data_IF_594773178739
#
_entry.id   IF_594773178739
#
_cell.length_a   1.000
_cell.length_b   1.000
_cell.length_c   1.000
_cell.angle_alpha   90.00
_cell.angle_beta   90.00
_cell.angle_gamma   90.00
#
_symmetry.space_group_name_H-M   'P 1'
#
loop_
_entity.id
_entity.type
_entity.pdbx_description
1 polymer ?
#
# COMPACT_ATOMS: atom_id res chain seq x y z
N UNK A 1 -5.81 -30.76 6.96
CA UNK A 1 -5.92 -28.62 7.46
C UNK A 1 -6.22 -28.82 5.96
N UNK A 2 -7.22 -27.21 5.71
CA UNK A 2 -7.46 -27.18 4.09
C UNK A 2 -6.37 -26.23 4.00
N UNK A 3 -5.92 -25.92 2.76
CA UNK A 3 -4.98 -25.25 1.93
C UNK A 3 -5.86 -24.06 2.11
N UNK A 4 -5.16 -22.90 2.36
CA UNK A 4 -6.10 -21.58 2.03
C UNK A 4 -6.41 -21.23 0.37
N UNK A 5 -7.11 -21.62 0.59
CA UNK A 5 -7.67 -20.77 -1.35
C UNK A 5 -7.97 -19.37 -1.51
N UNK A 6 -7.38 -19.13 -3.13
CA UNK A 6 -7.66 -17.47 -3.02
C UNK A 6 -9.40 -17.65 -3.14
N UNK A 7 -9.54 -16.38 -3.07
CA UNK A 7 -11.33 -16.15 -2.73
C UNK A 7 -11.51 -15.49 -4.10
N UNK A 8 -12.98 -16.35 -4.40
CA UNK A 8 -13.36 -16.13 -5.67
C UNK A 8 -13.87 -14.58 -6.09
N UNK A 9 -13.89 -14.62 -7.11
CA UNK A 9 -14.60 -12.88 -7.43
C UNK A 9 -15.85 -12.49 -6.72
N UNK A 10 -16.65 -14.09 -6.76
CA UNK A 10 -18.26 -13.65 -5.98
C UNK A 10 -18.07 -12.84 -4.56
N UNK A 11 -16.94 -13.77 -4.11
CA UNK A 11 -16.77 -13.65 -2.49
C UNK A 11 -16.14 -12.34 -2.04
N UNK A 12 -15.41 -11.64 -2.84
CA UNK A 12 -14.53 -10.75 -3.06
C UNK A 12 -15.65 -9.45 -3.34
N UNK A 13 -16.36 -10.21 -4.26
CA UNK A 13 -17.78 -8.68 -4.86
C UNK A 13 -18.69 -8.83 -3.31
N UNK A 14 -18.77 -9.94 -3.35
CA UNK A 14 -19.92 -9.83 -1.23
C UNK A 14 -19.37 -9.23 -0.27
N UNK A 15 -17.74 -9.42 0.08
CA UNK A 15 -16.86 -8.91 1.25
C UNK A 15 -16.50 -7.16 1.04
N UNK A 16 -16.80 -6.68 -0.44
CA UNK A 16 -16.76 -5.24 -0.78
C UNK A 16 -18.01 -4.82 -0.87
N UNK A 17 -18.85 -5.43 -0.64
CA UNK A 17 -20.24 -4.78 -0.59
C UNK A 17 -20.43 -4.51 1.40
N UNK A 18 -20.28 -5.33 1.32
CA UNK A 18 -20.39 -5.68 2.61
C UNK A 18 -19.68 -4.46 3.40
N UNK A 19 -18.44 -4.65 3.54
CA UNK A 19 -17.60 -3.19 4.35
C UNK A 19 -17.75 -2.07 3.48
N UNK A 20 -18.16 -1.77 2.17
CA UNK A 20 -18.57 -0.49 1.77
C UNK A 20 -19.81 -0.48 2.66
N UNK A 21 -20.75 -0.67 3.36
CA UNK A 21 -22.00 -0.51 4.00
C UNK A 21 -21.06 -0.13 5.29
N UNK A 22 -20.52 -0.91 5.68
CA UNK A 22 -19.83 -0.35 7.04
C UNK A 22 -19.20 0.79 6.80
N UNK A 23 -18.85 1.20 6.27
CA UNK A 23 -18.04 2.52 5.64
C UNK A 23 -19.32 3.71 5.74
N UNK A 24 -20.39 3.25 5.27
CA UNK A 24 -21.60 4.19 5.19
C UNK A 24 -21.86 4.67 6.64
N UNK A 25 -21.73 3.56 7.41
CA UNK A 25 -22.06 4.14 8.75
C UNK A 25 -20.83 5.05 9.50
N UNK A 26 -19.72 4.33 9.19
CA UNK A 26 -18.61 4.24 9.70
C UNK A 26 -17.14 5.27 8.88
N UNK A 27 -17.16 6.00 8.80
CA UNK A 27 -16.19 6.50 7.84
C UNK A 27 -15.07 6.00 7.60
N UNK A 28 -14.47 6.62 9.36
CA UNK A 28 -12.62 6.37 9.66
C UNK A 28 -12.48 5.15 10.02
N UNK A 29 -13.35 4.18 10.09
CA UNK A 29 -13.04 3.01 10.17
C UNK A 29 -11.87 2.64 9.95
N UNK A 30 -10.83 2.25 10.28
CA UNK A 30 -9.33 1.98 9.57
C UNK A 30 -9.12 0.99 9.35
N UNK A 31 -9.12 -0.20 10.67
CA UNK A 31 -9.79 -1.55 10.05
C UNK A 31 -10.21 -1.64 8.44
N UNK A 32 -11.14 -1.18 8.65
CA UNK A 32 -12.64 -1.38 7.38
C UNK A 32 -11.52 -1.03 6.25
N UNK A 33 -10.93 -0.06 6.44
CA UNK A 33 -10.31 0.87 4.91
C UNK A 33 -9.00 -0.02 5.12
N UNK A 34 -8.49 -0.12 5.59
CA UNK A 34 -7.25 -1.68 5.26
C UNK A 34 -7.71 -2.61 4.51
N UNK A 35 -8.85 -3.10 4.64
CA UNK A 35 -9.38 -4.76 4.15
C UNK A 35 -9.92 -4.38 2.94
N UNK A 36 -10.74 -2.82 2.74
CA UNK A 36 -10.99 -2.60 1.56
C UNK A 36 -9.96 -2.16 0.54
N UNK A 37 -9.19 -1.41 0.69
CA UNK A 37 -8.03 -1.11 -0.09
C UNK A 37 -7.40 -2.74 -0.66
N UNK A 38 -7.13 -3.26 0.46
CA UNK A 38 -7.11 -4.95 -0.16
C UNK A 38 -7.50 -5.12 -1.11
N UNK A 39 -8.66 -5.35 -0.72
CA UNK A 39 -10.21 -6.00 -2.02
C UNK A 39 -10.11 -5.14 -2.86
N UNK A 40 -10.27 -3.97 -3.23
CA UNK A 40 -9.64 -3.40 -4.78
C UNK A 40 -8.58 -3.71 -5.18
N UNK A 41 -7.75 -3.48 -4.58
CA UNK A 41 -6.26 -4.11 -5.24
C UNK A 41 -6.94 -5.57 -5.96
N UNK A 42 -7.22 -6.47 -5.24
CA UNK A 42 -7.32 -7.68 -6.06
C UNK A 42 -8.53 -7.75 -6.65
N UNK A 43 -9.25 -6.71 -6.76
CA UNK A 43 -10.91 -6.80 -7.82
C UNK A 43 -9.89 -5.68 -9.12
N UNK A 44 -8.88 -5.25 -8.84
CA UNK A 44 -8.02 -4.39 -10.12
C UNK A 44 -8.77 -2.82 -10.12
N UNK A 45 -9.86 -2.56 -9.09
CA UNK A 45 -10.35 -1.38 -9.03
C UNK A 45 -9.07 -0.34 -8.17
N UNK A 46 -8.29 -0.12 -8.98
CA UNK A 46 -7.24 0.57 -8.72
C UNK A 46 -7.40 2.12 -8.22
N UNK A 47 -8.19 3.18 -8.80
CA UNK A 47 -8.75 4.33 -8.51
C UNK A 47 -9.67 4.18 -7.02
N UNK A 48 -10.29 3.15 -6.77
CA UNK A 48 -11.02 3.17 -5.49
C UNK A 48 -9.95 2.79 -4.75
N UNK A 49 -9.03 2.00 -4.45
CA UNK A 49 -7.78 1.26 -3.96
C UNK A 49 -6.99 2.86 -3.59
N UNK A 50 -6.64 4.09 -4.26
CA UNK A 50 -5.99 4.77 -4.11
C UNK A 50 -6.76 5.72 -3.51
N UNK A 51 -8.45 5.85 -3.78
CA UNK A 51 -8.71 6.71 -3.03
C UNK A 51 -9.17 6.07 -1.14
N UNK A 52 -9.17 5.24 -0.92
CA UNK A 52 -8.74 4.52 0.27
C UNK A 52 -7.73 4.79 0.93
N UNK A 53 -6.64 4.84 0.01
CA UNK A 53 -5.29 4.66 1.17
C UNK A 53 -4.71 6.54 0.90
N UNK A 54 -5.15 7.14 0.33
CA UNK A 54 -5.31 8.34 0.73
C UNK A 54 -6.14 8.94 1.84
N UNK A 55 -7.04 8.20 1.96
CA UNK A 55 -7.49 8.60 3.15
C UNK A 55 -7.27 8.09 4.15
N UNK A 56 -6.19 6.67 4.46
CA UNK A 56 -5.89 6.38 5.86
C UNK A 56 -4.59 7.00 5.74
N UNK A 57 -4.32 7.27 4.95
CA UNK A 57 -2.81 8.37 4.53
C UNK A 57 -2.68 9.55 5.91
N UNK A 58 -3.99 10.28 5.55
CA UNK A 58 -4.37 11.25 6.41
C UNK A 58 -4.58 10.82 8.09
N UNK A 59 -5.38 10.02 7.75
CA UNK A 59 -5.85 9.53 9.38
C UNK A 59 -4.91 8.50 10.03
N UNK A 60 -3.44 8.46 9.35
CA UNK A 60 -2.76 7.59 10.06
C UNK A 60 -1.42 8.15 9.30
N UNK A 61 -0.58 9.50 9.42
CA UNK A 61 0.16 10.02 8.39
C UNK A 61 1.66 9.67 9.08
N UNK A 62 1.59 9.32 10.43
CA UNK A 62 3.08 8.39 10.80
C UNK A 62 3.41 6.81 10.47
N UNK A 63 2.24 6.43 9.77
CA UNK A 63 2.75 5.23 9.51
C UNK A 63 3.43 4.49 8.34
N UNK A 64 4.73 3.95 8.69
CA UNK A 64 5.04 3.30 7.35
C UNK A 64 4.51 2.62 6.50
N UNK A 65 3.81 2.14 7.07
CA UNK A 65 2.91 1.00 6.42
C UNK A 65 1.93 1.50 5.35
N UNK A 66 1.55 1.90 5.70
CA UNK A 66 0.50 2.88 5.15
C UNK A 66 0.91 3.63 4.07
N UNK A 67 1.80 4.37 4.47
CA UNK A 67 2.66 5.47 3.24
C UNK A 67 2.87 3.97 2.09
N UNK A 68 3.64 3.41 2.37
CA UNK A 68 3.87 2.21 1.06
C UNK A 68 2.90 2.00 0.72
N UNK A 69 1.98 1.63 0.90
CA UNK A 69 0.28 1.26 0.72
C UNK A 69 0.44 2.17 -0.60
N UNK A 70 -0.01 3.40 0.25
CA UNK A 70 -0.84 4.34 -0.95
C UNK A 70 0.65 4.43 -2.45
N UNK A 71 2.05 4.18 -1.71
CA UNK A 71 3.09 4.52 -2.83
C UNK A 71 2.33 2.83 -3.99
N UNK A 72 1.96 2.18 -3.48
CA UNK A 72 1.25 1.22 -4.20
C UNK A 72 0.47 1.27 -5.05
N UNK A 73 -0.55 2.03 -4.62
CA UNK A 73 -1.96 2.19 -5.31
C UNK A 73 -1.77 3.49 -6.30
N UNK A 74 -0.46 4.63 -5.90
CA UNK A 74 -0.47 5.47 -7.20
C UNK A 74 0.31 5.05 -7.98
N UNK A 75 1.06 3.70 -8.14
CA UNK A 75 1.99 3.09 -9.21
C UNK A 75 1.01 2.66 -10.11
N UNK A 76 -0.11 1.50 -9.31
CA UNK A 76 -1.02 0.71 -9.91
C UNK A 76 -1.91 1.74 -11.32
N UNK A 77 -1.93 2.89 -10.68
CA UNK A 77 -2.78 4.11 -11.57
C UNK A 77 -2.00 4.97 -12.57
N UNK A 78 -0.49 4.70 -12.78
CA UNK A 78 0.45 4.90 -13.36
C UNK A 78 1.03 6.47 -12.83
N UNK A 79 0.40 6.77 -11.54
CA UNK A 79 1.58 8.96 -11.31
C UNK A 79 2.67 8.04 -10.72
N UNK A 80 3.41 7.70 -11.41
CA UNK A 80 4.55 7.75 -11.07
C UNK A 80 5.39 8.86 -10.14
N UNK A 81 5.24 10.01 -10.38
CA UNK A 81 5.88 10.40 -9.44
C UNK A 81 5.10 10.92 -8.34
N UNK A 82 3.62 10.85 -7.97
CA UNK A 82 3.11 10.53 -6.14
C UNK A 82 3.49 9.54 -5.63
N UNK A 83 3.37 8.19 -6.56
CA UNK A 83 3.73 7.03 -5.91
C UNK A 83 5.47 6.90 -5.61
N UNK A 84 6.62 7.85 -6.13
CA UNK A 84 7.50 8.21 -5.80
C UNK A 84 7.76 9.07 -4.21
N UNK A 85 7.16 10.11 -4.32
CA UNK A 85 6.22 10.43 -2.94
C UNK A 85 6.23 10.16 -2.01
N UNK A 86 5.17 9.06 -2.41
CA UNK A 86 4.40 8.57 -1.11
C UNK A 86 5.41 7.37 -0.37
N UNK A 87 6.48 7.04 -1.78
CA UNK A 87 7.47 5.47 -0.79
C UNK A 87 8.74 6.22 -0.46
N UNK A 88 8.86 7.50 -0.74
CA UNK A 88 10.43 8.06 0.29
C UNK A 88 9.67 8.76 1.46
N UNK A 89 8.02 9.01 1.44
CA UNK A 89 7.55 9.13 2.79
C UNK A 89 7.36 7.92 3.72
N UNK A 90 7.42 6.82 3.35
CA UNK A 90 7.62 5.43 3.69
C UNK A 90 8.82 5.14 4.41
N UNK A 91 9.72 5.03 3.68
CA UNK A 91 11.36 5.08 4.16
C UNK A 91 12.06 5.75 5.02
N UNK A 92 11.59 7.43 4.53
CA UNK A 92 11.53 8.02 5.76
C UNK A 92 10.94 7.72 7.13
N UNK A 93 9.69 7.25 7.08
CA UNK A 93 9.36 7.00 8.39
C UNK A 93 9.44 5.36 8.95
N UNK A 94 10.46 5.19 8.25
CA UNK A 94 11.46 3.93 8.89
C UNK A 94 10.76 2.55 8.14
N UNK A 95 10.24 2.64 7.05
CA UNK A 95 9.91 1.70 6.29
C UNK A 95 11.09 1.00 5.50
N UNK A 96 11.68 -0.49 5.98
CA UNK A 96 12.98 -1.17 5.15
C UNK A 96 13.29 -2.33 4.89
N UNK A 97 12.03 -2.70 4.72
CA UNK A 97 11.95 -4.07 3.58
C UNK A 97 12.15 -3.96 2.00
N UNK A 98 13.44 -3.62 1.93
CA UNK A 98 14.08 -3.18 0.26
C UNK A 98 13.97 -4.47 -0.30
N UNK A 99 14.12 -5.67 0.03
CA UNK A 99 13.81 -7.34 -0.34
C UNK A 99 12.76 -7.32 -1.10
N UNK A 100 11.68 -7.04 -0.31
CA UNK A 100 10.16 -6.98 -0.54
C UNK A 100 9.51 -5.91 -1.56
N UNK A 101 9.94 -4.96 -1.62
CA UNK A 101 10.13 -3.60 -2.15
C UNK A 101 10.71 -4.01 -3.67
N UNK A 102 11.74 -4.90 -3.87
CA UNK A 102 12.23 -4.57 -5.02
C UNK A 102 11.43 -5.82 -5.86
N UNK A 103 10.77 -6.15 -5.42
CA UNK A 103 10.07 -7.61 -6.12
C UNK A 103 8.06 -7.45 -6.25
N UNK A 104 7.72 -6.88 -5.13
CA UNK A 104 6.16 -6.06 -4.87
C UNK A 104 5.68 -5.77 -6.93
N UNK A 105 5.18 -6.68 -7.01
CA UNK A 105 4.39 -6.49 -8.18
C UNK A 105 3.65 -4.68 -8.53
N UNK A 106 3.22 -4.44 -7.36
CA UNK A 106 2.07 -3.35 -7.40
C UNK A 106 2.78 -2.23 -7.49
N UNK A 107 4.48 -2.04 -7.32
CA UNK A 107 5.51 -1.17 -7.57
C UNK A 107 6.15 -1.08 -8.80
N UNK A 108 5.79 -1.93 -10.11
CA UNK A 108 6.54 -2.48 -11.25
C UNK A 108 6.82 -1.00 -12.16
N UNK A 109 5.66 -0.25 -11.91
CA UNK A 109 5.81 1.21 -12.78
C UNK A 109 6.88 1.79 -11.88
N UNK A 110 6.76 2.36 -10.80
CA UNK A 110 7.71 3.18 -9.94
C UNK A 110 8.97 2.18 -9.96
N UNK A 111 9.74 1.64 -10.51
CA UNK A 111 10.64 0.73 -10.44
C UNK A 111 11.26 1.48 -11.48
N UNK A 112 10.52 1.80 -12.45
CA UNK A 112 11.32 2.07 -13.86
C UNK A 112 11.55 3.56 -13.53
N UNK A 113 11.45 4.15 -12.20
CA UNK A 113 11.74 5.30 -12.06
C UNK A 113 12.84 5.74 -12.22
N UNK A 114 13.78 6.13 -12.69
CA UNK A 114 15.48 6.36 -12.19
C UNK A 114 15.42 7.19 -10.85
N UNK A 115 14.85 7.98 -10.62
CA UNK A 115 15.19 8.72 -8.72
C UNK A 115 14.62 7.64 -8.32
N UNK A 116 13.60 6.83 -8.52
CA UNK A 116 13.17 5.98 -7.48
C UNK A 116 14.50 4.88 -7.02
N UNK A 117 15.04 4.53 -7.93
CA UNK A 117 15.92 3.62 -8.12
C UNK A 117 17.54 4.06 -7.25
N UNK A 118 17.66 5.09 -7.59
CA UNK A 118 18.96 6.17 -7.18
C UNK A 118 18.64 6.16 -5.66
N UNK A 119 17.38 7.21 -5.59
CA UNK A 119 17.11 7.22 -3.87
C UNK A 119 17.10 5.40 -2.77
N UNK A 120 16.91 4.72 -3.54
CA UNK A 120 16.58 3.26 -2.66
C UNK A 120 18.45 2.85 -2.34
N UNK A 121 18.75 3.17 -3.54
CA UNK A 121 20.30 2.74 -3.59
C UNK A 121 20.97 3.83 -2.19
N UNK A 122 20.68 4.79 -2.45
CA UNK A 122 20.81 5.50 -1.26
C UNK A 122 20.34 5.16 0.22
N UNK A 123 19.41 5.25 0.52
CA UNK A 123 18.82 4.98 1.68
C UNK A 123 19.39 3.35 1.83
N UNK A 124 19.56 2.44 1.59
CA UNK A 124 20.69 0.87 1.61
C UNK A 124 21.74 1.37 2.14
N UNK A 125 22.47 2.11 2.22
CA UNK A 125 23.92 2.44 2.87
C UNK A 125 23.63 3.05 4.26
N UNK A 126 22.94 3.94 4.68
CA UNK A 126 22.25 4.27 5.55
C UNK A 126 21.24 3.21 6.06
N UNK A 127 21.07 2.06 7.12
CA UNK A 127 19.75 0.96 7.61
C UNK A 127 19.77 1.86 8.71
N UNK A 128 20.29 2.53 9.40
CA UNK A 128 20.17 3.15 10.75
C UNK A 128 18.69 4.19 11.20
N UNK A 129 18.22 4.30 9.88
CA UNK A 129 16.83 5.14 10.16
C UNK A 129 16.29 3.97 10.08
N UNK A 130 15.56 2.90 9.52
CA UNK A 130 14.91 1.82 9.78
C UNK A 130 14.99 0.72 10.83
N UNK A 131 15.62 0.84 12.01
CA UNK A 131 16.09 -0.13 12.67
C UNK A 131 14.41 -0.88 13.38
N UNK A 132 13.73 0.19 14.06
CA UNK A 132 12.69 0.10 14.30
C UNK A 132 11.19 -0.21 13.79
N UNK A 133 11.45 0.04 12.30
CA UNK A 133 10.15 -0.23 11.20
C UNK A 133 9.74 -1.68 11.47
N UNK A 134 8.77 -1.65 11.68
CA UNK A 134 8.16 -3.18 11.98
C UNK A 134 7.78 -3.49 10.07
N UNK A 135 7.50 -4.81 9.81
CA UNK A 135 8.16 -5.52 8.51
C UNK A 135 6.65 -5.77 8.19
N UNK A 136 5.87 -5.20 8.30
CA UNK A 136 4.56 -5.62 8.04
C UNK A 136 3.79 -5.00 6.24
N UNK A 137 3.44 -6.26 5.89
CA UNK A 137 2.94 -6.24 4.70
C UNK A 137 1.45 -6.38 4.07
N UNK A 138 1.35 -6.18 2.67
CA UNK A 138 -0.04 -5.98 2.18
C UNK A 138 -0.45 -7.57 2.55
#
# INVERSE_FOLDING_TARGET
MAASKKPKLEDLEFQMVFYEGILRQRPDFIDVLIVLGEIYTKKRLYEKGLKVDKKLSKLRPQSPIIHYNLACSFSLVGDTLNSFKAIKRAILLGYDDFIFMDRDPDLSNLRRDERFTAFVKKMRKYPSHAQNAGHVHR
#
